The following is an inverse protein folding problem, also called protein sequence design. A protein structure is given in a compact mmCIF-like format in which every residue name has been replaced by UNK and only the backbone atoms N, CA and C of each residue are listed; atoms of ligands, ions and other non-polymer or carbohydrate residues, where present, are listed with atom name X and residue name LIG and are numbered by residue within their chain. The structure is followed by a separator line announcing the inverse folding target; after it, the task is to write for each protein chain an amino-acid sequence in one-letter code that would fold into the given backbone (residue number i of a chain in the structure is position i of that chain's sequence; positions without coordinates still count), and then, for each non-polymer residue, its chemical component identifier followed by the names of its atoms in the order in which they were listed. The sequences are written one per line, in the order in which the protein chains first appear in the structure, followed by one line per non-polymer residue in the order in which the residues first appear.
data_IF_587370986619
#
_entry.id   IF_587370986619
#
_cell.length_a   1.000
_cell.length_b   1.000
_cell.length_c   1.000
_cell.angle_alpha   90.00
_cell.angle_beta   90.00
_cell.angle_gamma   90.00
#
_symmetry.space_group_name_H-M   'P 1'
#
loop_
_entity.id
_entity.type
_entity.pdbx_description
1 polymer ?
#
# COMPACT_ATOMS: atom_id res chain seq x y z
N UNK A 1 -1.50 16.68 18.64
CA UNK A 1 -2.05 15.34 17.45
C UNK A 1 -2.07 16.46 16.31
N UNK A 2 -1.67 16.18 14.85
CA UNK A 2 -1.13 16.87 13.87
C UNK A 2 -2.51 16.49 12.95
N UNK A 3 -3.58 15.70 13.11
CA UNK A 3 -4.43 15.02 12.20
C UNK A 3 -5.71 15.88 12.51
N UNK A 4 -6.83 15.69 11.78
CA UNK A 4 -8.12 15.56 12.51
C UNK A 4 -8.34 14.65 12.00
N UNK A 5 -9.24 13.61 12.86
CA UNK A 5 -10.34 12.38 12.34
C UNK A 5 -11.28 12.55 11.53
N UNK A 6 -12.13 13.70 11.89
CA UNK A 6 -12.73 13.93 11.16
C UNK A 6 -12.98 14.35 9.75
N UNK A 7 -11.69 15.60 9.17
CA UNK A 7 -11.49 15.58 8.34
C UNK A 7 -10.94 14.16 7.54
N UNK A 8 -10.23 13.45 8.39
CA UNK A 8 -10.07 11.93 7.55
C UNK A 8 -10.76 11.27 7.07
N UNK A 9 -11.71 11.11 7.92
CA UNK A 9 -13.33 10.61 7.12
C UNK A 9 -13.97 11.39 6.21
N UNK A 10 -14.25 12.76 6.54
CA UNK A 10 -14.07 13.54 4.80
C UNK A 10 -13.44 13.24 3.90
N UNK A 11 -12.05 13.76 3.97
CA UNK A 11 -11.08 12.99 2.83
C UNK A 11 -11.80 11.37 2.30
N UNK A 12 -11.72 10.56 3.21
CA UNK A 12 -12.51 9.20 2.69
C UNK A 12 -13.61 9.44 1.77
N UNK A 13 -14.89 9.80 2.25
CA UNK A 13 -15.64 9.84 1.64
C UNK A 13 -16.10 10.44 0.17
N UNK A 14 -15.39 11.98 0.51
CA UNK A 14 -15.11 12.43 -0.88
C UNK A 14 -14.34 11.84 -1.86
N UNK A 15 -13.39 10.90 -1.30
CA UNK A 15 -12.38 9.77 -2.33
C UNK A 15 -13.00 8.68 -2.38
N UNK A 16 -14.01 8.12 -2.30
CA UNK A 16 -15.14 6.82 -1.99
C UNK A 16 -14.55 6.50 -3.79
N UNK A 17 -14.82 6.98 -4.64
CA UNK A 17 -14.83 6.35 -5.70
C UNK A 17 -13.43 5.69 -5.88
N UNK A 18 -12.14 6.14 -5.27
CA UNK A 18 -11.07 5.29 -5.20
C UNK A 18 -10.68 4.11 -4.18
N UNK A 19 -11.98 4.25 -2.79
CA UNK A 19 -12.22 3.48 -2.37
C UNK A 19 -12.97 1.98 -2.89
N UNK A 20 -13.88 2.24 -3.71
CA UNK A 20 -15.09 1.15 -4.48
C UNK A 20 -13.50 0.95 -5.71
N UNK A 21 -12.99 1.78 -6.49
CA UNK A 21 -11.76 1.19 -6.99
C UNK A 21 -10.67 0.24 -6.85
N UNK A 22 -10.71 0.05 -5.55
CA UNK A 22 -9.91 -0.70 -5.07
C UNK A 22 -10.51 -1.88 -4.76
N UNK A 23 -11.69 -1.51 -3.81
CA UNK A 23 -12.78 -3.08 -3.72
C UNK A 23 -12.46 -3.90 -5.15
N UNK A 24 -12.94 -3.11 -5.89
CA UNK A 24 -13.23 -3.72 -7.74
C UNK A 24 -11.97 -4.37 -7.81
N UNK A 25 -10.70 -3.58 -7.50
CA UNK A 25 -9.23 -4.23 -7.72
C UNK A 25 -8.70 -5.68 -7.26
N UNK A 26 -9.04 -5.19 -6.08
CA UNK A 26 -8.89 -6.68 -5.27
C UNK A 26 -10.01 -8.21 -5.41
N UNK A 27 -11.27 -7.80 -5.82
CA UNK A 27 -11.97 -8.25 -5.81
C UNK A 27 -11.63 -9.05 -7.46
N UNK A 28 -11.93 -8.19 -8.40
CA UNK A 28 -11.35 -8.97 -9.75
C UNK A 28 -10.09 -9.65 -9.40
N UNK A 29 -9.13 -9.60 -8.90
CA UNK A 29 -7.85 -10.37 -8.66
C UNK A 29 -8.32 -11.74 -8.22
N UNK A 30 -8.99 -11.69 -6.64
CA UNK A 30 -9.91 -13.06 -6.07
C UNK A 30 -10.42 -13.77 -7.13
N UNK A 31 -11.59 -13.43 -7.99
CA UNK A 31 -12.21 -13.55 -8.74
C UNK A 31 -11.72 -14.37 -10.02
N UNK A 32 -10.14 -13.88 -10.50
CA UNK A 32 -9.70 -14.49 -11.91
C UNK A 32 -8.61 -15.65 -11.34
N UNK A 33 -8.45 -15.24 -9.86
CA UNK A 33 -8.17 -16.93 -8.92
C UNK A 33 -8.77 -18.07 -8.91
N UNK A 34 -10.07 -17.53 -8.70
CA UNK A 34 -11.19 -18.61 -8.44
C UNK A 34 -11.72 -19.15 -10.07
N UNK A 35 -11.90 -18.25 -10.70
CA UNK A 35 -12.09 -18.43 -12.33
C UNK A 35 -11.34 -19.45 -13.09
N UNK A 36 -10.11 -18.95 -12.97
CA UNK A 36 -9.00 -19.56 -13.50
C UNK A 36 -8.75 -20.86 -12.77
N UNK A 37 -8.38 -21.07 -11.50
CA UNK A 37 -8.39 -22.70 -10.78
C UNK A 37 -9.85 -23.35 -11.53
N UNK A 38 -10.44 -22.77 -10.76
CA UNK A 38 -11.97 -23.39 -11.25
C UNK A 38 -12.02 -23.90 -12.73
N UNK A 39 -12.05 -22.88 -13.69
CA UNK A 39 -11.69 -23.52 -15.25
C UNK A 39 -10.21 -24.69 -15.38
N UNK A 40 -9.44 -24.08 -14.85
CA UNK A 40 -8.48 -25.20 -15.02
C UNK A 40 -8.43 -26.61 -14.71
N UNK A 41 -9.19 -26.78 -13.58
CA UNK A 41 -9.74 -28.06 -12.63
C UNK A 41 -10.84 -28.44 -13.35
N UNK A 42 -11.86 -27.76 -13.89
CA UNK A 42 -12.85 -28.61 -14.76
C UNK A 42 -12.34 -28.96 -16.07
N UNK A 43 -11.41 -27.97 -17.25
CA UNK A 43 -10.68 -29.04 -17.98
C UNK A 43 -10.04 -30.28 -17.42
N UNK A 44 -9.30 -30.51 -16.67
CA UNK A 44 -8.60 -31.68 -15.80
C UNK A 44 -9.42 -32.19 -15.56
N UNK A 45 -10.23 -32.06 -14.85
CA UNK A 45 -11.66 -33.21 -15.03
C UNK A 45 -12.39 -34.04 -16.62
N UNK A 46 -12.39 -33.35 -17.34
CA UNK A 46 -13.28 -33.35 -18.82
C UNK A 46 -12.09 -34.06 -19.16
N UNK A 47 -10.67 -34.29 -19.26
CA UNK A 47 -9.43 -34.81 -19.65
C UNK A 47 -9.55 -36.30 -18.84
N UNK A 48 -9.78 -35.92 -17.64
CA UNK A 48 -9.70 -37.20 -16.71
C UNK A 48 -10.90 -38.48 -16.71
N UNK A 49 -12.05 -37.81 -17.45
CA UNK A 49 -12.89 -38.75 -18.05
C UNK A 49 -12.84 -39.94 -19.10
N UNK A 50 -11.43 -39.46 -19.45
CA UNK A 50 -11.23 -40.83 -20.26
C UNK A 50 -10.32 -41.78 -19.56
N UNK A 51 -9.77 -41.76 -18.21
CA UNK A 51 -9.24 -42.42 -17.45
C UNK A 51 -9.99 -43.06 -16.44
N UNK A 52 -9.77 -43.65 -15.30
CA UNK A 52 -10.18 -44.14 -14.13
C UNK A 52 -10.35 -42.94 -13.06
N UNK A 53 -10.83 -43.54 -11.65
CA UNK A 53 -11.16 -42.34 -10.83
C UNK A 53 -9.87 -41.91 -10.38
N UNK A 54 -8.96 -42.65 -10.04
CA UNK A 54 -7.72 -42.06 -9.71
C UNK A 54 -7.00 -41.23 -10.62
N UNK A 55 -6.83 -41.34 -12.33
CA UNK A 55 -6.32 -40.76 -13.40
C UNK A 55 -7.19 -39.44 -13.18
N UNK A 56 -9.17 -39.32 -13.38
CA UNK A 56 -9.96 -38.15 -12.87
C UNK A 56 -9.15 -37.44 -12.04
N UNK A 57 -9.08 -37.65 -10.75
CA UNK A 57 -8.76 -37.17 -9.53
C UNK A 57 -7.27 -36.53 -9.53
N UNK A 58 -6.31 -37.38 -10.14
CA UNK A 58 -5.17 -36.11 -10.82
C UNK A 58 -5.46 -35.61 -11.95
N UNK A 59 -5.74 -35.91 -13.02
CA UNK A 59 -5.91 -34.76 -14.12
C UNK A 59 -6.58 -33.45 -13.80
N UNK A 60 -7.75 -33.87 -12.62
CA UNK A 60 -9.07 -32.47 -12.04
C UNK A 60 -7.90 -31.70 -11.13
N UNK A 61 -6.90 -32.05 -10.42
CA UNK A 61 -6.06 -31.54 -9.79
C UNK A 61 -5.16 -30.63 -10.09
N UNK A 62 -4.63 -31.45 -11.40
CA UNK A 62 -3.12 -30.98 -11.99
C UNK A 62 -3.62 -29.75 -12.56
N UNK A 63 -4.91 -29.61 -13.59
CA UNK A 63 -5.58 -28.79 -14.44
C UNK A 63 -5.87 -27.90 -13.56
N UNK A 64 -6.05 -28.07 -12.06
CA UNK A 64 -6.62 -26.84 -11.19
C UNK A 64 -5.29 -25.80 -10.35
N UNK A 65 -4.13 -26.52 -10.54
CA UNK A 65 -2.82 -26.12 -10.23
C UNK A 65 -2.05 -25.75 -11.35
N UNK A 66 -2.40 -25.62 -12.13
CA UNK A 66 -1.71 -24.98 -13.62
C UNK A 66 -2.53 -24.05 -14.18
N UNK A 67 -4.13 -24.04 -13.69
CA UNK A 67 -4.56 -22.89 -13.50
C UNK A 67 -4.59 -21.83 -12.97
N UNK A 68 -4.50 -22.31 -11.48
CA UNK A 68 -4.04 -21.56 -10.35
C UNK A 68 -1.94 -20.97 -10.51
N UNK A 69 -1.94 -21.47 -11.10
CA UNK A 69 -0.22 -21.53 -11.41
C UNK A 69 0.17 -20.28 -12.33
N UNK A 70 -0.61 -20.17 -13.77
CA UNK A 70 -0.27 -19.58 -14.56
C UNK A 70 -0.99 -17.87 -13.85
N UNK A 71 -2.56 -17.91 -13.62
CA UNK A 71 -2.86 -16.94 -12.64
C UNK A 71 -1.85 -16.46 -11.67
N UNK A 72 -1.52 -16.60 -11.04
CA UNK A 72 -0.33 -16.50 -10.46
C UNK A 72 0.68 -15.67 -10.92
N UNK A 73 1.35 -16.44 -12.26
CA UNK A 73 2.49 -15.85 -12.61
C UNK A 73 1.97 -14.62 -13.60
N UNK A 74 0.66 -14.74 -13.92
CA UNK A 74 0.34 -13.21 -15.25
C UNK A 74 0.50 -12.13 -14.04
N UNK A 75 -0.35 -12.18 -12.62
CA UNK A 75 -0.82 -11.40 -11.92
C UNK A 75 0.59 -10.99 -10.84
N UNK A 76 1.39 -12.10 -10.62
CA UNK A 76 2.81 -11.33 -10.16
C UNK A 76 3.32 -10.61 -11.06
N UNK A 77 3.33 -10.00 -12.35
CA UNK A 77 3.88 -8.93 -12.79
C UNK A 77 3.02 -8.06 -13.08
N UNK A 78 1.07 -8.40 -13.13
CA UNK A 78 0.13 -7.46 -13.20
C UNK A 78 0.20 -6.23 -11.86
N UNK A 79 -0.37 -7.14 -10.77
CA UNK A 79 -0.38 -6.80 -9.50
C UNK A 79 0.11 -5.26 -9.03
N UNK A 80 1.31 -5.22 -8.95
CA UNK A 80 2.23 -4.80 -8.85
C UNK A 80 2.24 -3.22 -9.33
N UNK A 81 1.95 -3.23 -10.75
CA UNK A 81 1.64 -2.17 -11.43
C UNK A 81 0.25 -1.44 -10.90
N UNK A 82 -0.84 -2.53 -10.91
CA UNK A 82 -2.02 -2.26 -10.56
C UNK A 82 -2.68 -1.52 -9.61
N UNK A 83 -2.01 -2.25 -8.53
CA UNK A 83 -2.33 -1.86 -7.23
C UNK A 83 -1.62 -0.52 -7.23
N UNK A 84 -0.30 -0.11 -7.40
CA UNK A 84 0.11 0.63 -7.05
C UNK A 84 -0.29 2.17 -7.63
N UNK A 85 -0.89 2.14 -9.04
CA UNK A 85 -1.30 3.19 -9.52
C UNK A 85 -2.84 3.49 -9.15
N UNK A 86 -3.42 2.62 -8.46
CA UNK A 86 -4.51 2.71 -7.84
C UNK A 86 -4.13 3.57 -6.69
N UNK A 87 -2.82 3.24 -5.98
CA UNK A 87 -2.85 3.84 -4.57
C UNK A 87 -1.96 5.23 -4.80
N UNK A 88 -1.14 5.47 -6.58
CA UNK A 88 -0.51 6.90 -5.97
C UNK A 88 -1.72 7.50 -6.94
N UNK A 89 -3.13 7.45 -7.37
CA UNK A 89 -3.97 8.01 -8.10
C UNK A 89 -4.90 8.56 -6.85
N UNK A 90 -5.14 7.38 -5.70
CA UNK A 90 -5.72 8.44 -4.59
C UNK A 90 -5.14 9.03 -3.67
N UNK A 91 -3.47 8.48 -3.55
CA UNK A 91 -2.58 10.20 -2.79
C UNK A 91 -2.90 10.86 -3.58
N UNK A 92 -2.89 11.36 -5.20
CA UNK A 92 -2.96 12.32 -5.80
C UNK A 92 -4.24 13.20 -5.11
N UNK A 93 -5.30 12.76 -5.13
CA UNK A 93 -6.97 13.01 -4.65
C UNK A 93 -6.56 13.71 -3.55
N UNK A 94 -6.43 12.64 -2.45
CA UNK A 94 -5.68 13.03 -1.33
C UNK A 94 -5.08 14.35 -0.89
N UNK A 95 -4.17 14.36 -1.37
CA UNK A 95 -3.12 15.49 -1.56
C UNK A 95 -4.23 16.86 -1.46
N UNK A 96 -4.64 16.65 -3.16
CA UNK A 96 -5.42 17.78 -3.24
C UNK A 96 -6.69 18.18 -2.59
N UNK A 97 -7.15 17.67 -1.93
CA UNK A 97 -8.34 17.29 -1.07
C UNK A 97 -7.62 18.13 0.51
N UNK A 98 -6.19 17.59 1.15
CA UNK A 98 -5.59 18.23 1.99
C UNK A 98 -5.44 19.75 1.48
N UNK A 99 -5.37 20.19 0.70
CA UNK A 99 -4.60 21.20 0.07
C UNK A 99 -5.76 22.14 -0.16
N UNK A 100 -7.25 21.99 0.00
CA UNK A 100 -8.22 22.42 0.26
C UNK A 100 -8.44 22.63 -1.72
N UNK A 101 -8.10 21.61 -2.47
CA UNK A 101 -8.61 22.33 -4.12
C UNK A 101 -9.46 21.65 -4.62
N UNK A 102 -10.27 22.07 -5.33
CA UNK A 102 -11.60 21.02 -6.13
C UNK A 102 -11.34 20.02 -6.74
N UNK A 103 -11.89 19.14 -6.41
CA UNK A 103 -11.88 17.48 -7.16
C UNK A 103 -13.03 17.26 -7.79
N UNK A 104 -13.01 16.86 -9.19
CA UNK A 104 -14.19 16.05 -9.62
C UNK A 104 -14.82 15.57 -9.35
N UNK A 105 -16.24 15.47 -9.56
CA UNK A 105 -17.00 14.61 -8.39
C UNK A 105 -17.41 13.20 -9.54
N UNK A 106 -17.49 12.39 -9.08
CA UNK A 106 -17.56 10.57 -9.59
C UNK A 106 -16.67 9.86 -10.33
N UNK A 107 -17.05 9.51 -11.37
CA UNK A 107 -16.09 8.70 -12.14
C UNK A 107 -14.45 9.74 -12.60
N UNK A 108 -15.04 10.84 -12.77
CA UNK A 108 -13.85 12.16 -13.17
C UNK A 108 -12.81 11.95 -12.25
N UNK A 109 -13.02 11.81 -11.14
CA UNK A 109 -12.24 12.01 -9.60
C UNK A 109 -10.94 10.95 -11.04
N UNK A 110 -11.37 9.91 -10.54
CA UNK A 110 -10.25 9.14 -11.23
C UNK A 110 -9.05 9.11 -12.67
N UNK A 111 -9.80 9.99 -13.59
CA UNK A 111 -8.98 10.37 -14.90
C UNK A 111 -8.21 11.35 -14.61
N UNK A 112 -9.01 12.34 -13.38
CA UNK A 112 -7.75 13.99 -13.01
C UNK A 112 -6.88 13.22 -12.02
N UNK A 113 -6.78 12.65 -11.23
CA UNK A 113 -5.82 11.51 -10.52
C UNK A 113 -4.76 11.03 -11.37
N UNK A 114 -5.06 10.08 -12.63
CA UNK A 114 -4.31 9.80 -13.65
C UNK A 114 -3.78 10.58 -14.34
N UNK A 115 -4.47 11.57 -14.39
CA UNK A 115 -3.51 13.49 -15.16
C UNK A 115 -2.56 13.40 -14.30
N UNK A 116 -2.67 14.07 -12.96
CA UNK A 116 -1.67 14.20 -11.72
C UNK A 116 -0.58 13.68 -11.76
N UNK A 117 -1.04 12.31 -11.75
CA UNK A 117 0.41 11.25 -11.84
C UNK A 117 1.58 10.92 -12.90
N UNK A 118 0.80 10.65 -14.46
CA UNK A 118 1.18 11.12 -14.85
C UNK A 118 2.45 12.47 -15.90
N UNK A 119 1.60 13.70 -15.54
CA UNK A 119 2.05 14.47 -15.61
C UNK A 119 3.64 14.77 -14.44
N UNK A 120 3.32 14.30 -13.54
CA UNK A 120 4.07 14.55 -12.21
C UNK A 120 5.36 13.07 -12.48
N UNK A 121 5.44 12.21 -12.67
CA UNK A 121 6.08 11.22 -13.15
C UNK A 121 6.85 11.32 -14.68
N UNK A 122 6.20 11.97 -15.54
CA UNK A 122 6.06 11.51 -16.72
C UNK A 122 6.09 9.85 -17.85
N UNK A 123 6.76 9.34 -17.01
CA UNK A 123 7.31 7.27 -17.31
C UNK A 123 6.76 6.98 -15.86
N UNK A 124 5.91 5.95 -16.49
CA UNK A 124 5.59 4.87 -14.49
C UNK A 124 6.89 4.47 -14.61
N UNK A 125 7.81 4.10 -15.06
CA UNK A 125 9.40 3.26 -14.95
C UNK A 125 9.87 4.41 -13.36
N UNK A 126 9.99 6.00 -13.72
CA UNK A 126 10.38 6.55 -12.63
C UNK A 126 9.79 6.26 -11.00
N UNK A 127 8.79 6.66 -11.28
CA UNK A 127 7.72 6.58 -9.94
C UNK A 127 7.94 5.01 -9.33
N UNK A 128 7.92 3.82 -9.71
CA UNK A 128 8.44 2.21 -9.63
C UNK A 128 9.56 3.14 -9.34
N UNK A 129 10.93 2.82 -9.72
CA UNK A 129 11.99 2.90 -9.91
C UNK A 129 12.45 3.99 -7.66
N UNK A 130 11.71 5.09 -8.03
CA UNK A 130 11.33 5.63 -6.42
C UNK A 130 10.77 4.69 -5.79
N UNK A 131 10.04 4.39 -5.65
CA UNK A 131 8.82 3.58 -5.02
C UNK A 131 9.88 2.18 -4.24
N UNK A 132 10.65 1.43 -5.29
CA UNK A 132 11.45 0.33 -4.47
C UNK A 132 12.93 0.81 -4.00
N UNK A 133 13.60 2.06 -4.22
CA UNK A 133 14.12 2.82 -3.28
C UNK A 133 14.33 3.43 -1.67
N UNK A 134 13.11 3.69 -2.38
CA UNK A 134 12.37 4.25 -0.70
C UNK A 134 11.57 3.32 0.03
N UNK A 135 11.23 1.90 -0.58
CA UNK A 135 11.33 1.00 0.07
C UNK A 135 12.30 -0.41 0.80
N UNK A 136 13.12 -0.03 -0.26
CA UNK A 136 14.88 -0.32 0.21
C UNK A 136 15.41 0.63 1.67
N UNK A 137 14.90 1.96 1.71
CA UNK A 137 15.34 2.43 2.48
C UNK A 137 14.88 1.21 3.69
N UNK A 138 13.21 1.96 3.93
CA UNK A 138 12.53 1.73 4.83
C UNK A 138 12.87 0.12 5.58
N UNK A 139 13.20 -0.34 4.56
CA UNK A 139 13.60 -2.06 4.73
C UNK A 139 15.09 -1.90 5.62
N UNK A 140 16.64 -1.26 5.29
CA UNK A 140 16.99 -1.04 5.72
C UNK A 140 16.99 -0.45 7.31
N UNK A 141 16.44 0.65 7.26
CA UNK A 141 15.84 1.30 8.69
C UNK A 141 15.09 0.34 9.74
N UNK A 142 13.90 -0.10 8.85
CA UNK A 142 13.44 -0.83 10.21
C UNK A 142 14.61 -2.34 10.30
N UNK A 143 15.22 -3.05 9.61
CA UNK A 143 15.85 -4.19 10.06
C UNK A 143 16.88 -3.96 11.26
N UNK A 144 17.28 -2.53 11.01
CA UNK A 144 18.33 -1.88 12.27
C UNK A 144 17.60 -1.63 13.52
N UNK A 145 16.49 -1.69 13.53
CA UNK A 145 15.41 -1.15 14.81
C UNK A 145 15.15 -2.98 15.31
N UNK A 146 14.68 -3.42 14.17
CA UNK A 146 14.27 -5.36 14.59
C UNK A 146 15.07 -5.46 15.64
N UNK A 147 16.73 -5.42 14.80
CA UNK A 147 18.37 -6.24 15.37
C UNK A 147 18.88 -5.45 16.67
N UNK A 148 18.44 -4.75 16.87
CA UNK A 148 18.50 -3.77 18.32
C UNK A 148 17.57 -4.64 18.93
N UNK A 149 16.25 -4.92 18.44
CA UNK A 149 15.29 -4.98 19.59
C UNK A 149 14.85 -6.73 19.97
N UNK A 150 16.07 -7.33 19.22
CA UNK A 150 16.57 -8.87 19.35
C UNK A 150 17.41 -9.13 20.64
N UNK A 151 18.06 -7.68 20.86
CA UNK A 151 19.21 -7.96 21.71
C UNK A 151 18.71 -7.78 23.34
N UNK A 152 17.45 -7.07 23.41
CA UNK A 152 16.91 -7.17 24.77
C UNK A 152 15.15 -7.62 25.08
N UNK A 153 15.90 -9.34 25.16
CA UNK A 153 14.16 -10.31 25.68
C UNK A 153 14.24 -9.01 27.14
N UNK A 154 12.66 -8.67 27.41
CA UNK A 154 12.52 -8.03 28.26
C UNK A 154 11.27 -9.14 28.83
N UNK A 155 11.64 -9.50 29.73
CA UNK A 155 10.57 -10.62 30.45
C UNK A 155 9.18 -9.36 30.62
N UNK A 156 7.99 -9.99 30.82
CA UNK A 156 6.50 -9.34 31.48
C UNK A 156 6.36 -7.95 30.15
N UNK A 157 7.11 -7.17 29.15
CA UNK A 157 6.44 -6.56 28.03
C UNK A 157 6.66 -7.13 26.85
N UNK A 158 5.73 -8.00 26.81
CA UNK A 158 5.31 -8.69 25.28
C UNK A 158 4.08 -8.02 24.79
N UNK A 159 2.82 -7.66 25.31
CA UNK A 159 2.09 -7.16 25.14
C UNK A 159 1.96 -5.22 25.11
N UNK A 160 2.83 -4.93 25.54
CA UNK A 160 4.07 -3.03 25.40
C UNK A 160 4.22 -3.30 24.25
N UNK A 161 5.01 -4.42 23.53
CA UNK A 161 5.86 -4.18 22.69
C UNK A 161 4.88 -4.80 21.32
N UNK A 162 3.83 -5.54 21.63
CA UNK A 162 2.94 -5.73 20.70
C UNK A 162 2.25 -4.32 20.26
N UNK A 163 1.77 -3.46 21.26
CA UNK A 163 1.77 -1.82 20.71
C UNK A 163 2.18 -1.25 20.10
N UNK A 164 3.50 -1.83 20.51
CA UNK A 164 4.92 -1.05 19.89
C UNK A 164 4.77 -1.62 18.61
N UNK A 165 5.16 -2.15 18.28
CA UNK A 165 5.25 -2.76 16.88
C UNK A 165 4.29 -2.62 16.23
N UNK A 166 2.71 -2.40 16.48
CA UNK A 166 1.56 -1.73 15.89
C UNK A 166 1.92 -0.33 14.99
N UNK A 167 2.30 0.28 16.21
CA UNK A 167 2.61 1.79 15.74
C UNK A 167 3.38 1.67 14.83
N UNK A 168 4.62 1.60 15.11
CA UNK A 168 6.06 1.21 14.29
C UNK A 168 5.45 0.12 13.19
N UNK A 169 4.77 -0.18 12.75
CA UNK A 169 4.09 -0.56 11.42
C UNK A 169 3.44 0.24 10.78
N UNK A 170 2.76 1.34 11.52
CA UNK A 170 1.74 2.12 10.65
C UNK A 170 2.88 3.45 9.87
N UNK A 171 3.38 3.75 11.50
CA UNK A 171 4.50 4.58 11.25
C UNK A 171 5.74 4.71 10.06
N UNK A 172 6.11 3.32 9.90
CA UNK A 172 7.05 2.95 8.68
C UNK A 172 6.36 2.38 7.64
N UNK A 173 5.53 1.90 7.67
CA UNK A 173 4.46 0.84 6.60
C UNK A 173 3.65 1.82 5.95
N UNK A 174 3.60 3.02 6.24
CA UNK A 174 2.99 4.13 5.53
C UNK A 174 4.22 5.15 4.57
N UNK A 175 4.97 5.00 4.65
CA UNK A 175 6.40 6.13 4.96
C UNK A 175 6.40 6.75 3.06
N UNK A 176 6.71 5.27 2.45
CA UNK A 176 6.53 5.34 0.65
C UNK A 176 5.19 6.43 0.50
N UNK A 177 3.91 5.97 0.72
CA UNK A 177 2.77 6.48 0.29
C UNK A 177 3.24 8.02 0.98
N UNK A 178 3.65 8.67 1.90
CA UNK A 178 3.98 9.44 2.64
C UNK A 178 4.98 10.56 1.65
N UNK A 179 6.03 10.15 1.23
CA UNK A 179 7.18 10.49 0.35
C UNK A 179 6.28 10.54 -1.35
N UNK A 180 5.68 9.64 -2.01
CA UNK A 180 5.03 9.96 -3.06
C UNK A 180 4.19 11.12 -2.74
N UNK A 181 3.38 11.20 -1.89
CA UNK A 181 2.59 12.43 -1.02
C UNK A 181 2.84 14.26 -1.50
N UNK A 182 4.23 13.64 -0.71
CA UNK A 182 5.39 14.98 -0.56
C UNK A 182 6.09 15.03 -1.93
N UNK A 183 6.11 14.14 -2.85
CA UNK A 183 6.50 14.65 -4.00
C UNK A 183 5.57 14.88 -5.44
N UNK A 184 4.42 14.66 -4.84
CA UNK A 184 3.18 15.34 -5.35
C UNK A 184 2.63 16.95 -5.53
N UNK A 185 2.43 16.85 -3.90
CA UNK A 185 2.40 18.42 -3.34
C UNK A 185 3.57 19.04 -3.68
N UNK A 186 4.79 19.20 -3.75
CA UNK A 186 5.73 20.19 -3.55
C UNK A 186 5.65 20.00 -5.39
N UNK A 187 5.54 19.06 -5.92
CA UNK A 187 6.45 19.17 -7.48
C UNK A 187 7.96 19.30 -8.17
N UNK A 188 8.57 18.84 -7.16
CA UNK A 188 9.94 19.71 -7.70
C UNK A 188 10.55 18.82 -8.95
N UNK A 189 10.95 19.64 -9.86
CA UNK A 189 12.06 19.30 -11.13
C UNK A 189 12.88 18.16 -10.98
N UNK A 190 13.55 17.44 -9.78
CA UNK A 190 14.49 16.88 -9.71
C UNK A 190 12.93 15.48 -8.70
N UNK A 191 12.56 14.39 -9.13
CA UNK A 191 11.42 13.88 -8.28
C UNK A 191 12.94 12.66 -7.21
N UNK A 192 14.28 12.47 -7.22
CA UNK A 192 14.83 12.15 -6.40
C UNK A 192 15.44 12.65 -5.53
N UNK A 193 16.00 14.04 -5.91
CA UNK A 193 15.99 15.13 -4.55
C UNK A 193 15.00 15.29 -3.99
N UNK A 194 13.79 14.90 -4.25
CA UNK A 194 12.35 15.64 -3.54
C UNK A 194 11.91 14.39 -2.75
N UNK A 195 12.70 12.85 -3.53
CA UNK A 195 12.23 12.23 -2.36
C UNK A 195 13.09 12.02 -0.98
N UNK A 196 14.40 12.12 -1.52
CA UNK A 196 15.85 12.05 -0.84
C UNK A 196 15.45 13.03 0.69
N UNK A 197 15.04 14.50 -0.11
CA UNK A 197 14.47 15.47 0.94
C UNK A 197 13.21 15.06 1.83
N UNK A 198 12.61 14.44 1.54
CA UNK A 198 11.06 14.10 2.15
C UNK A 198 11.36 12.47 3.10
N UNK A 199 12.10 12.01 2.75
CA UNK A 199 13.20 10.92 3.93
C UNK A 199 13.65 11.65 4.84
N UNK A 200 14.29 12.81 4.79
CA UNK A 200 15.14 13.55 5.57
C UNK A 200 14.27 13.97 6.89
N UNK A 201 13.31 14.94 6.06
CA UNK A 201 12.02 15.39 6.49
C UNK A 201 11.19 14.53 7.68
N UNK A 202 11.16 13.32 7.04
CA UNK A 202 10.29 12.06 7.67
C UNK A 202 11.17 11.67 9.33
N UNK A 203 12.55 11.83 8.79
CA UNK A 203 13.25 11.15 9.75
C UNK A 203 13.53 12.32 11.26
N UNK A 204 13.86 13.53 10.71
CA UNK A 204 14.11 14.16 11.23
C UNK A 204 12.79 14.86 12.38
N UNK A 205 11.41 14.31 11.92
CA UNK A 205 10.55 14.54 12.70
C UNK A 205 10.14 13.38 13.35
N UNK A 206 10.80 12.21 13.09
CA UNK A 206 10.38 11.01 13.70
C UNK A 206 9.36 10.75 15.09
N UNK A 207 9.64 11.56 16.12
CA UNK A 207 9.41 11.48 17.06
C UNK A 207 7.54 12.39 17.16
N UNK A 208 7.13 13.48 16.81
CA UNK A 208 6.05 13.34 16.67
C UNK A 208 4.97 13.04 15.52
N UNK A 209 5.85 12.53 14.20
CA UNK A 209 5.19 11.07 13.28
C UNK A 209 4.92 9.99 14.15
N UNK A 210 5.96 9.79 14.62
CA UNK A 210 5.43 8.56 15.74
C UNK A 210 4.35 8.33 16.73
N UNK A 211 4.35 9.57 17.29
CA UNK A 211 3.32 9.67 18.31
C UNK A 211 2.02 9.95 17.61
N UNK A 212 1.72 10.20 16.40
CA UNK A 212 0.77 10.54 15.86
C UNK A 212 0.40 9.31 15.47
N UNK A 213 1.40 8.26 15.05
CA UNK A 213 1.44 6.99 14.49
C UNK A 213 0.29 6.34 15.59
N UNK A 214 0.67 6.11 17.02
CA UNK A 214 0.42 5.30 17.72
C UNK A 214 -1.26 5.58 17.78
N UNK A 215 -1.55 7.27 17.97
CA UNK A 215 -2.90 7.65 17.95
C UNK A 215 -3.98 6.87 16.40
N UNK A 216 -2.88 6.86 15.43
CA UNK A 216 -4.17 6.45 14.21
C UNK A 216 -3.78 5.13 14.13
N UNK A 217 -2.97 3.88 14.45
CA UNK A 217 -2.83 3.08 15.46
C UNK A 217 -4.26 2.37 15.72
N UNK A 218 -4.58 3.29 17.17
CA UNK A 218 -5.46 2.65 18.10
C UNK A 218 -7.12 2.76 16.98
N UNK A 219 -6.82 3.79 16.95
CA UNK A 219 -8.26 4.16 15.78
C UNK A 219 -8.33 3.57 15.05
N UNK A 220 -7.33 2.84 13.84
CA UNK A 220 -7.56 2.17 12.71
C UNK A 220 -8.24 0.92 13.37
N UNK A 221 -7.55 0.20 14.66
CA UNK A 221 -7.65 -0.58 15.42
C UNK A 221 -9.40 -1.16 15.96
N UNK A 222 -9.88 0.40 16.24
CA UNK A 222 -11.67 0.74 16.47
C UNK A 222 -12.57 0.60 15.60
N UNK A 223 -11.73 0.89 13.97
CA UNK A 223 -12.38 1.02 12.75
C UNK A 223 -12.31 -0.37 11.97
N UNK A 224 -11.38 -0.84 12.47
CA UNK A 224 -11.07 -2.15 12.00
C UNK A 224 -12.31 -3.08 12.79
N UNK A 225 -12.28 -2.80 14.14
CA UNK A 225 -13.43 -3.96 14.85
C UNK A 225 -14.87 -3.48 14.30
N UNK A 226 -15.03 -2.10 14.11
CA UNK A 226 -16.53 -1.79 13.40
C UNK A 226 -16.73 -1.97 12.22
N UNK A 227 -15.64 -2.11 11.14
CA UNK A 227 -16.11 -3.06 10.19
C UNK A 227 -16.82 -4.53 10.23
N UNK A 228 -15.76 -4.82 10.90
CA UNK A 228 -15.80 -6.23 10.73
C UNK A 228 -17.38 -7.10 11.84
N UNK A 229 -17.76 -5.76 12.98
CA UNK A 229 -19.07 -6.26 13.33
C UNK A 229 -20.12 -5.88 12.04
N UNK A 230 -19.67 -4.90 11.10
CA UNK A 230 -20.88 -4.59 9.97
C UNK A 230 -20.89 -5.57 8.89
N UNK A 231 -19.66 -6.55 8.54
CA UNK A 231 -19.48 -7.53 7.72
C UNK A 231 -20.34 -8.45 8.21
N UNK A 232 -20.32 -9.21 9.43
CA UNK A 232 -20.64 -10.55 9.96
C UNK A 232 -22.07 -10.59 9.43
N UNK A 233 -23.03 -9.81 9.04
CA UNK A 233 -24.60 -10.03 8.46
C UNK A 233 -24.29 -10.52 6.64
N UNK A 234 -23.54 -10.09 6.34
CA UNK A 234 -22.58 -10.20 4.73
C UNK A 234 -21.96 -11.24 4.78
N UNK A 235 -21.27 -11.96 5.70
CA UNK A 235 -21.09 -13.05 6.03
C UNK A 235 -21.66 -13.83 6.44
N UNK A 236 -22.30 -13.78 7.13
CA UNK A 236 -23.38 -14.95 7.71
C UNK A 236 -24.98 -15.11 6.06
N UNK A 237 -24.73 -13.95 5.72
CA UNK A 237 -25.79 -14.40 4.66
C UNK A 237 -25.04 -15.25 3.36
N UNK A 238 -23.98 -15.04 3.19
CA UNK A 238 -22.83 -15.74 1.95
C UNK A 238 -23.16 -17.40 3.01
N UNK A 239 -22.95 -17.28 4.24
CA UNK A 239 -22.79 -18.96 4.26
C UNK A 239 -24.63 -19.54 4.53
N UNK A 240 -25.15 -19.09 4.64
CA UNK A 240 -26.58 -19.46 4.78
C UNK A 240 -26.74 -19.56 3.27
N UNK A 241 -26.65 -19.30 2.21
CA UNK A 241 -26.96 -19.59 1.04
C UNK A 241 -26.40 -20.38 0.45
N UNK A 242 -25.20 -20.89 0.48
CA UNK A 242 -24.54 -21.93 0.19
C UNK A 242 -24.19 -23.29 1.31
N UNK A 243 -25.24 -24.03 1.71
CA UNK A 243 -25.17 -25.26 2.50
C UNK A 243 -24.40 -26.34 2.06
N UNK A 244 -23.50 -26.72 3.03
CA UNK A 244 -22.49 -27.63 2.78
C UNK A 244 -21.38 -27.15 1.79
N UNK A 245 -20.90 -25.59 1.73
CA UNK A 245 -19.80 -25.50 1.18
C UNK A 245 -18.87 -24.94 1.59
N UNK A 246 -18.71 -24.95 3.10
CA UNK A 246 -17.31 -24.74 3.82
C UNK A 246 -15.82 -25.93 3.50
N UNK A 247 -15.76 -25.86 2.06
CA UNK A 247 -14.71 -26.56 1.78
C UNK A 247 -13.30 -25.55 2.02
N UNK A 248 -12.07 -25.71 1.82
CA UNK A 248 -10.95 -24.72 1.47
C UNK A 248 -11.51 -23.08 1.26
N UNK A 249 -12.21 -23.17 -0.19
CA UNK A 249 -12.41 -22.09 -0.29
C UNK A 249 -13.32 -20.99 0.95
N UNK A 250 -13.93 -21.55 1.76
CA UNK A 250 -14.53 -20.47 2.96
C UNK A 250 -13.11 -19.97 3.68
N UNK A 251 -12.52 -20.77 3.65
CA UNK A 251 -11.34 -20.19 4.40
C UNK A 251 -10.43 -19.13 3.58
N UNK A 252 -10.31 -19.26 2.34
CA UNK A 252 -9.77 -18.48 1.78
C UNK A 252 -10.00 -16.97 1.26
N UNK A 253 -11.67 -17.37 1.12
CA UNK A 253 -12.23 -16.18 0.66
C UNK A 253 -12.81 -15.29 2.21
N UNK A 254 -12.46 -15.62 3.52
CA UNK A 254 -12.35 -14.94 4.53
C UNK A 254 -10.78 -14.45 4.83
N UNK A 255 -10.08 -15.27 4.39
CA UNK A 255 -8.96 -14.21 4.48
C UNK A 255 -8.46 -13.32 3.31
N UNK A 256 -9.09 -13.22 1.71
CA UNK A 256 -8.85 -12.11 0.67
C UNK A 256 -9.89 -11.19 1.46
N UNK A 257 -11.08 -11.51 1.60
CA UNK A 257 -12.03 -10.50 2.53
C UNK A 257 -11.63 -9.50 3.46
N UNK A 258 -11.11 -10.15 4.09
CA UNK A 258 -10.33 -9.63 5.54
C UNK A 258 -8.97 -8.42 5.26
N UNK A 259 -8.20 -8.91 3.85
CA UNK A 259 -7.74 -8.15 3.11
C UNK A 259 -7.52 -6.88 2.32
N UNK A 260 -8.92 -7.27 1.56
CA UNK A 260 -9.52 -6.08 1.04
C UNK A 260 -10.46 -5.35 1.75
N UNK A 261 -10.68 -5.24 2.85
CA UNK A 261 -11.33 -4.43 3.71
C UNK A 261 -10.12 -3.53 4.67
N UNK A 262 -9.17 -4.49 4.90
CA UNK A 262 -7.76 -3.58 5.41
C UNK A 262 -7.34 -2.59 4.63
N UNK A 263 -7.40 -3.26 2.85
CA UNK A 263 -6.12 -2.28 1.72
C UNK A 263 -7.52 -1.20 1.28
N UNK A 264 -8.46 -1.45 1.52
CA UNK A 264 -9.32 -0.13 0.80
C UNK A 264 -9.97 0.50 1.83
N UNK A 265 -10.24 0.39 2.78
CA UNK A 265 -10.29 0.80 4.22
C UNK A 265 -9.65 1.33 5.02
N UNK A 266 -9.03 0.68 5.52
CA UNK A 266 -7.77 1.43 6.98
C UNK A 266 -7.07 1.36 6.58
N UNK A 267 -6.62 1.09 5.28
CA UNK A 267 -4.86 1.37 5.30
C UNK A 267 -5.00 3.13 4.40
N UNK A 268 -6.17 3.54 3.72
CA UNK A 268 -6.20 5.05 3.12
C UNK A 268 -6.62 5.84 4.44
N UNK A 269 -7.50 5.23 4.71
CA UNK A 269 -7.85 6.32 6.28
C UNK A 269 -6.88 6.65 7.12
N UNK A 270 -5.58 5.87 7.46
CA UNK A 270 -4.66 5.89 8.55
C UNK A 270 -3.89 6.88 7.66
N UNK A 271 -3.58 6.75 6.36
CA UNK A 271 -3.06 7.39 5.46
C UNK A 271 -3.43 9.04 5.59
N UNK A 272 -4.52 9.14 5.20
CA UNK A 272 -5.09 10.14 4.96
C UNK A 272 -4.96 11.09 6.43
N UNK A 273 -4.93 10.53 7.86
CA UNK A 273 -4.37 11.13 8.94
C UNK A 273 -2.66 11.67 9.33
N UNK A 274 -2.12 10.31 8.39
CA UNK A 274 -0.90 11.07 8.29
C UNK A 274 -0.92 11.86 7.30
N UNK A 275 -0.50 12.08 6.28
CA UNK A 275 -0.79 12.67 5.37
C UNK A 275 -0.42 14.43 6.23
N UNK A 276 -1.95 14.44 6.58
CA UNK A 276 -2.40 15.59 7.66
C UNK A 276 -1.33 16.28 8.47
N UNK A 277 -0.59 14.60 9.00
CA UNK A 277 0.13 15.43 10.32
C UNK A 277 2.01 15.18 9.84
N UNK A 278 2.30 14.66 8.53
CA UNK A 278 3.11 14.90 7.66
C UNK A 278 3.69 16.72 7.58
N UNK A 279 2.06 16.61 6.47
CA UNK A 279 2.45 17.97 6.28
C UNK A 279 2.23 19.62 6.73
N UNK A 280 1.83 19.04 8.07
CA UNK A 280 1.48 20.18 8.98
C UNK A 280 2.55 20.16 10.01
N UNK A 281 3.78 19.12 10.24
CA UNK A 281 5.25 18.71 10.99
C UNK A 281 5.61 19.12 10.01
N UNK A 282 6.16 18.88 8.80
CA UNK A 282 6.95 19.65 7.65
C UNK A 282 7.07 20.81 7.16
N UNK A 283 6.20 21.41 7.59
CA UNK A 283 5.43 22.99 6.92
C UNK A 283 6.61 23.83 7.11
N UNK A 284 7.42 24.11 6.21
CA UNK A 284 8.64 25.68 6.38
C UNK A 284 9.75 25.26 6.81
N UNK A 285 9.72 23.90 6.66
CA UNK A 285 11.19 23.02 6.91
C UNK A 285 11.75 22.72 5.81
N UNK A 286 13.28 22.86 6.04
CA UNK A 286 14.35 22.16 5.26
C UNK A 286 14.76 21.17 5.92
N UNK A 287 15.33 19.91 4.68
CA UNK A 287 16.33 19.12 5.72
C UNK A 287 17.29 19.07 6.19
N UNK A 288 17.48 18.35 7.16
CA UNK A 288 18.81 18.61 8.16
C UNK A 288 19.57 17.97 7.95
N UNK A 289 21.28 18.56 7.44
CA UNK A 289 22.02 18.05 6.91
C UNK A 289 22.99 16.78 7.62
N UNK A 290 22.63 16.72 9.33
CA UNK A 290 22.72 15.55 10.44
C UNK A 290 22.04 14.77 10.00
N UNK A 291 20.95 14.95 9.73
CA UNK A 291 20.18 13.64 9.72
C UNK A 291 20.19 13.17 8.08
N UNK A 292 20.52 13.75 7.26
CA UNK A 292 20.72 13.80 5.59
C UNK A 292 22.26 12.59 5.63
N UNK A 293 23.36 13.10 7.15
CA UNK A 293 24.27 12.44 6.20
C UNK A 293 23.72 10.66 7.83
N UNK A 294 23.46 11.02 8.76
CA UNK A 294 22.29 9.82 9.71
C UNK A 294 21.64 8.23 8.75
N UNK A 295 20.82 8.94 7.98
CA UNK A 295 20.47 8.27 6.74
C UNK A 295 21.59 7.49 5.63
N UNK A 296 22.23 8.79 5.33
CA UNK A 296 23.58 8.01 4.41
C UNK A 296 24.41 6.85 4.92
N UNK A 297 24.52 6.96 6.57
CA UNK A 297 25.15 6.02 6.89
C UNK A 297 24.58 4.93 7.75
N UNK A 298 22.97 4.62 7.11
CA UNK A 298 22.22 3.49 7.38
C UNK A 298 21.93 2.71 6.73
N UNK A 299 21.82 3.77 5.64
CA UNK A 299 21.08 2.91 4.02
C UNK A 299 21.78 3.47 3.01
N UNK A 300 22.61 2.17 2.42
CA UNK A 300 22.90 2.08 1.03
C UNK A 300 22.14 2.66 -0.27
N UNK A 301 20.43 2.48 -0.28
CA UNK A 301 19.28 2.66 -0.70
C UNK A 301 19.67 4.26 -0.54
N UNK A 302 19.45 4.98 0.35
CA UNK A 302 19.22 6.68 0.72
C UNK A 302 20.79 7.07 0.05
N UNK A 303 22.07 6.37 -0.16
CA UNK A 303 22.89 7.00 -0.89
C UNK A 303 22.45 7.00 -2.85
N UNK A 304 22.11 5.58 -2.88
CA UNK A 304 21.54 5.66 -3.95
C UNK A 304 20.76 6.61 -4.81
N UNK A 305 19.85 7.10 -3.76
CA UNK A 305 19.03 8.18 -4.30
C UNK A 305 19.76 9.33 -4.61
N UNK A 306 20.73 9.72 -3.50
CA UNK A 306 21.53 10.97 -3.64
C UNK A 306 22.54 10.71 -4.97
N UNK A 307 23.02 9.42 -5.05
CA UNK A 307 23.70 9.89 -6.45
C UNK A 307 22.90 9.62 -8.07
N UNK A 308 21.24 9.31 -8.07
CA UNK A 308 20.47 9.80 -8.84
C UNK A 308 20.25 10.96 -9.13
N UNK A 309 20.15 11.61 -8.16
CA UNK A 309 19.48 13.10 -7.61
C UNK A 309 20.80 13.55 -8.50
N UNK A 310 21.78 13.49 -7.83
CA UNK A 310 23.51 14.49 -8.51
C UNK A 310 23.18 13.94 -9.94
N UNK A 311 23.17 12.87 -10.49
CA UNK A 311 22.99 12.81 -11.67
C UNK A 311 22.23 12.63 -12.97
N UNK A 312 20.95 13.47 -12.22
CA UNK A 312 19.62 13.76 -12.82
C UNK A 312 20.00 15.19 -13.46
N UNK A 313 20.45 16.13 -12.54
CA UNK A 313 21.42 17.51 -12.65
C UNK A 313 22.31 16.95 -14.15
N UNK A 314 22.52 16.07 -14.10
CA UNK A 314 23.69 16.29 -15.31
C UNK A 314 22.69 15.60 -17.02
N UNK A 315 22.19 14.97 -16.50
CA UNK A 315 20.92 14.81 -17.92
C UNK A 315 20.47 15.21 -18.46
N UNK A 316 20.37 16.42 -17.69
CA UNK A 316 18.90 17.75 -18.37
C UNK A 316 19.54 18.66 -19.71
N UNK A 317 20.62 18.42 -19.46
CA UNK A 317 21.93 19.99 -20.43
C UNK A 317 22.29 19.00 -21.94
N UNK A 318 21.42 17.64 -21.95
CA UNK A 318 21.86 16.41 -22.78
C UNK A 318 21.26 16.60 -24.47
N UNK A 319 19.89 17.33 -23.93
CA UNK A 319 18.56 16.76 -25.77
C UNK A 319 18.56 18.30 -26.09
N UNK A 320 19.19 19.83 -25.91
CA UNK A 320 19.20 20.89 -26.67
C UNK A 320 20.94 20.80 -27.45
N UNK A 321 21.08 19.95 -28.22
CA UNK A 321 22.00 20.47 -29.26
C UNK A 321 21.51 19.75 -30.68
#
# INVERSE_FOLDING_TARGET
MEFSFARSFEIMRRTAPFIILRILVYFGIAVAYVLATGTGAGIGWGVGAFGDVDFRATSTFWGGAIGFGATAAVLYFLREYILYMVKAGHIAVMVEMIDGRPLPEGKGQIAHAQDIVKDRFAQANILFALDQIIKGVIGAITGLVRGLASILPIPGVDGLMRVVRAFLRVAVGLIDEVILAHLIRQNPDNPWSGARDALVLYGQNARPMLANAAWITLVSYALAFVVFLVMLAPAAAVVYLIPGGWSAGGFVFAILFAWAVKAALIEPFALACLLQAFFKVTDGQTPDPEWTARLEGASNKFKELGTRAANWAGGGKGVES
#
